data_IF_316524550763
#
_entry.id   IF_316524550763
#
_cell.length_a   1.000
_cell.length_b   1.000
_cell.length_c   1.000
_cell.angle_alpha   90.00
_cell.angle_beta   90.00
_cell.angle_gamma   90.00
#
_symmetry.space_group_name_H-M   'P 1'
#
loop_
_entity.id
_entity.type
_entity.pdbx_description
1 polymer ?
#
# COMPACT_ATOMS: atom_id res chain seq x y z
N UNK A 1 12.00 -13.56 28.25
CA UNK A 1 12.11 -12.44 28.47
C UNK A 1 13.02 -11.68 27.46
N UNK A 2 12.37 -11.29 26.50
CA UNK A 2 12.95 -10.26 25.89
C UNK A 2 13.59 -9.37 25.75
N UNK A 3 14.97 -8.61 25.27
CA UNK A 3 15.57 -8.35 25.24
C UNK A 3 15.36 -6.95 25.12
N UNK A 4 15.16 -5.91 25.88
CA UNK A 4 14.29 -4.73 25.55
C UNK A 4 15.60 -3.69 24.68
N UNK A 5 16.01 -3.92 23.44
CA UNK A 5 17.25 -2.95 22.82
C UNK A 5 16.57 -0.97 23.11
N UNK A 6 17.65 -0.19 22.97
CA UNK A 6 17.41 0.55 23.50
C UNK A 6 18.41 0.93 21.75
N UNK A 7 17.71 2.53 20.90
CA UNK A 7 18.61 2.35 19.84
C UNK A 7 19.81 2.83 19.74
N UNK A 8 21.09 3.23 19.26
CA UNK A 8 22.05 3.62 19.28
C UNK A 8 23.10 2.87 20.20
N UNK A 9 22.99 1.66 20.91
CA UNK A 9 23.09 1.25 22.60
C UNK A 9 23.28 -0.58 21.97
N UNK A 10 24.42 -0.75 22.85
CA UNK A 10 24.81 -2.34 22.73
C UNK A 10 25.17 -2.60 24.26
N UNK A 11 25.10 -4.37 24.65
CA UNK A 11 25.66 -4.63 25.48
C UNK A 11 26.68 -5.07 25.29
N UNK A 12 27.69 -4.80 26.14
CA UNK A 12 29.16 -5.83 26.39
C UNK A 12 29.25 -6.18 28.55
N UNK A 13 29.38 -7.14 28.74
CA UNK A 13 29.59 -7.38 30.13
C UNK A 13 28.28 -7.12 30.95
N UNK A 14 27.55 -7.02 30.36
CA UNK A 14 26.40 -6.88 31.17
C UNK A 14 25.97 -5.01 30.94
N UNK A 15 27.01 -4.05 30.50
CA UNK A 15 26.54 -2.96 30.59
C UNK A 15 26.80 -2.25 29.44
N UNK A 16 25.61 -1.58 29.30
CA UNK A 16 25.43 -0.34 27.91
C UNK A 16 26.53 0.35 27.59
N UNK A 17 26.44 0.33 26.14
CA UNK A 17 27.56 1.06 25.43
C UNK A 17 26.63 2.06 24.42
N UNK A 18 26.97 3.08 24.31
CA UNK A 18 26.66 4.10 23.33
C UNK A 18 27.46 4.02 21.75
N UNK A 19 27.26 3.79 20.85
CA UNK A 19 27.72 3.30 19.63
C UNK A 19 26.79 3.71 17.97
N UNK A 20 28.07 4.93 17.82
CA UNK A 20 27.26 6.17 16.99
C UNK A 20 28.45 5.88 15.86
N UNK A 21 27.74 5.62 14.29
CA UNK A 21 28.54 5.48 13.01
C UNK A 21 28.87 6.92 12.52
N UNK A 22 30.32 7.41 12.51
CA UNK A 22 30.52 8.75 11.93
C UNK A 22 30.05 8.69 10.14
N UNK A 23 29.60 10.26 9.65
CA UNK A 23 30.12 10.20 8.63
C UNK A 23 31.09 9.87 7.78
N UNK A 24 32.54 10.00 8.51
CA UNK A 24 33.45 9.36 7.89
C UNK A 24 34.38 7.92 7.94
N UNK A 25 33.01 7.21 8.34
CA UNK A 25 33.16 5.58 8.40
C UNK A 25 34.16 5.35 9.47
N UNK A 26 34.31 6.38 11.07
CA UNK A 26 34.68 5.86 12.08
C UNK A 26 33.75 5.45 12.69
N UNK A 27 33.56 4.60 13.84
CA UNK A 27 32.44 4.44 15.11
C UNK A 27 32.97 4.85 15.76
N UNK A 28 32.27 6.11 17.05
CA UNK A 28 32.16 6.28 17.81
C UNK A 28 31.75 5.10 19.48
N UNK A 29 32.31 4.88 20.09
CA UNK A 29 31.76 3.82 21.29
C UNK A 29 31.98 4.48 22.42
N UNK A 30 30.92 4.06 23.47
CA UNK A 30 31.62 5.17 25.13
C UNK A 30 30.33 4.26 25.96
N UNK A 31 31.05 3.92 27.15
CA UNK A 31 30.07 3.23 27.90
C UNK A 31 29.01 4.04 28.79
N UNK A 32 28.19 3.64 28.77
CA UNK A 32 27.07 4.48 29.62
C UNK A 32 26.84 3.99 31.11
N UNK A 33 28.25 3.32 31.47
CA UNK A 33 28.37 2.71 32.86
C UNK A 33 27.38 2.89 33.49
N UNK A 34 26.13 1.87 32.98
CA UNK A 34 25.29 1.45 33.37
C UNK A 34 24.76 -0.14 32.96
N UNK A 35 24.72 -1.03 33.77
CA UNK A 35 23.20 -2.19 33.14
C UNK A 35 22.00 -2.46 33.29
N UNK A 36 21.31 -1.03 33.87
CA UNK A 36 19.96 -0.74 34.05
C UNK A 36 19.57 -0.13 32.83
N UNK A 37 18.37 -1.25 32.10
CA UNK A 37 17.72 -0.09 31.43
C UNK A 37 16.93 1.02 31.83
N UNK A 38 16.61 1.19 32.66
CA UNK A 38 16.05 2.26 33.13
C UNK A 38 16.86 3.81 32.91
N UNK A 39 18.10 3.45 33.25
CA UNK A 39 19.04 4.45 33.71
C UNK A 39 19.59 4.89 32.16
N UNK A 40 19.91 3.59 31.35
CA UNK A 40 20.17 3.60 29.99
C UNK A 40 19.73 4.08 29.20
N UNK A 41 18.46 3.85 29.45
CA UNK A 41 16.99 4.96 28.01
C UNK A 41 16.99 6.50 28.78
N UNK A 42 16.99 6.82 30.59
CA UNK A 42 16.88 7.76 30.38
C UNK A 42 18.25 8.87 29.91
N UNK A 43 19.43 8.55 30.37
CA UNK A 43 20.43 8.98 29.45
C UNK A 43 20.60 8.93 27.71
N UNK A 44 19.75 8.25 27.00
CA UNK A 44 19.93 8.18 26.02
C UNK A 44 18.90 8.83 25.23
N UNK A 45 17.44 9.45 26.27
CA UNK A 45 16.54 10.76 26.15
C UNK A 45 17.40 12.07 26.51
N UNK A 46 18.79 12.39 26.87
CA UNK A 46 19.56 13.37 26.75
C UNK A 46 20.34 13.44 25.95
N UNK A 47 20.79 12.14 24.86
CA UNK A 47 21.98 12.26 24.03
C UNK A 47 21.17 12.10 22.52
N UNK A 48 20.09 11.65 22.45
CA UNK A 48 19.26 11.19 20.93
C UNK A 48 19.28 12.35 20.36
N UNK A 49 19.11 13.59 20.94
CA UNK A 49 18.82 14.78 19.91
C UNK A 49 20.33 15.41 19.35
N UNK A 50 21.46 14.93 20.09
CA UNK A 50 22.60 15.26 19.57
C UNK A 50 23.09 14.41 18.44
N UNK A 51 22.63 13.06 18.16
CA UNK A 51 22.86 11.79 17.67
C UNK A 51 23.29 12.44 15.97
N UNK A 52 22.73 13.16 15.23
CA UNK A 52 22.49 13.64 14.07
C UNK A 52 23.92 14.68 13.52
N UNK A 53 23.82 15.66 14.69
CA UNK A 53 25.17 16.46 14.83
C UNK A 53 26.38 15.46 14.65
N UNK A 54 26.67 14.63 15.59
CA UNK A 54 28.06 13.96 15.95
C UNK A 54 28.11 13.06 14.62
N UNK A 55 27.29 12.64 14.48
CA UNK A 55 27.02 11.87 12.77
C UNK A 55 27.86 12.53 11.57
N UNK A 56 27.30 13.88 11.36
CA UNK A 56 28.06 14.86 10.45
C UNK A 56 29.12 14.89 10.91
N UNK A 57 29.73 15.09 11.73
CA UNK A 57 31.05 15.61 12.59
C UNK A 57 30.85 17.28 12.63
N UNK A 58 29.66 17.74 12.70
CA UNK A 58 29.00 19.04 12.76
C UNK A 58 29.67 18.98 14.25
N UNK A 59 29.20 18.63 15.29
CA UNK A 59 30.19 18.76 16.96
C UNK A 59 30.97 17.69 16.82
N UNK A 60 32.40 18.66 16.77
CA UNK A 60 33.22 17.45 17.12
C UNK A 60 33.61 16.56 18.29
N UNK A 61 33.84 15.50 18.16
CA UNK A 61 33.79 14.34 18.76
C UNK A 61 34.06 14.61 20.37
N UNK A 62 35.31 15.34 20.98
CA UNK A 62 35.64 15.96 22.25
C UNK A 62 34.79 16.35 22.64
N UNK A 63 33.83 17.08 22.16
CA UNK A 63 32.85 18.29 22.81
C UNK A 63 31.92 17.05 23.09
N UNK A 64 31.20 16.25 22.10
CA UNK A 64 29.99 15.19 22.56
C UNK A 64 30.99 14.46 23.48
N UNK A 65 32.46 14.14 23.87
CA UNK A 65 32.36 13.16 24.98
C UNK A 65 32.05 13.75 25.93
N UNK A 66 32.73 15.20 26.30
CA UNK A 66 32.61 15.42 27.54
C UNK A 66 31.34 16.08 28.11
N UNK A 67 30.70 16.16 26.96
CA UNK A 67 28.92 16.64 27.05
C UNK A 67 28.67 14.85 27.89
N UNK A 68 28.65 14.07 27.68
CA UNK A 68 28.11 12.72 27.33
C UNK A 68 28.85 12.44 28.85
N UNK A 69 29.93 12.58 29.25
CA UNK A 69 30.50 12.07 30.55
C UNK A 69 29.57 13.05 31.29
N UNK A 70 29.53 14.22 31.27
CA UNK A 70 28.74 15.16 32.10
C UNK A 70 27.60 14.33 32.40
N UNK A 71 26.45 14.34 31.59
CA UNK A 71 25.33 13.68 31.45
C UNK A 71 25.42 12.78 31.98
N UNK A 72 26.14 11.37 32.01
CA UNK A 72 26.52 11.02 32.79
C UNK A 72 26.61 10.78 34.12
N UNK A 73 27.64 11.60 34.83
CA UNK A 73 28.15 11.82 36.23
C UNK A 73 26.74 12.61 36.73
N UNK A 74 25.75 13.40 35.79
CA UNK A 74 24.62 14.24 37.07
C UNK A 74 23.83 13.32 37.28
N UNK A 75 22.86 12.37 36.00
CA UNK A 75 22.05 11.16 36.17
C UNK A 75 22.82 10.51 37.00
N UNK A 76 23.68 9.70 37.89
CA UNK A 76 24.36 8.78 38.70
C UNK A 76 23.80 9.63 39.74
N UNK A 77 24.46 10.81 40.11
CA UNK A 77 24.07 12.08 41.49
C UNK A 77 22.60 12.01 41.41
N UNK A 78 21.49 12.06 40.29
CA UNK A 78 19.94 11.94 40.55
C UNK A 78 19.68 10.97 41.01
N UNK A 79 20.39 9.69 40.33
CA UNK A 79 19.79 8.20 40.83
C UNK A 79 19.98 7.90 42.08
N UNK A 80 21.68 8.72 43.11
CA UNK A 80 21.54 8.47 44.46
C UNK A 80 21.04 9.26 45.62
N UNK A 81 20.74 10.87 44.63
CA UNK A 81 19.62 11.73 45.55
C UNK A 81 18.94 12.40 44.87
N UNK A 82 17.40 11.98 44.92
CA UNK A 82 16.19 12.40 44.20
C UNK A 82 16.14 13.79 43.89
N UNK A 83 16.31 14.23 45.32
CA UNK A 83 16.31 15.95 45.34
C UNK A 83 17.23 16.39 44.58
N UNK A 84 18.31 16.10 44.19
CA UNK A 84 19.11 16.96 43.31
C UNK A 84 18.74 17.90 41.99
N UNK A 85 18.00 16.75 41.67
CA UNK A 85 17.56 17.84 39.82
C UNK A 85 16.62 19.00 40.68
N UNK A 86 16.30 18.81 41.79
CA UNK A 86 15.39 20.37 42.55
C UNK A 86 15.82 21.45 42.60
N UNK A 87 17.64 21.14 42.95
CA UNK A 87 18.36 22.34 43.49
C UNK A 87 18.93 23.14 42.20
N UNK A 88 19.28 22.46 40.92
CA UNK A 88 19.82 23.07 39.89
C UNK A 88 18.96 24.15 38.65
N UNK A 89 17.48 23.36 38.96
CA UNK A 89 17.10 24.90 38.67
C UNK A 89 16.26 25.96 39.44
N UNK A 90 17.15 27.18 39.21
CA UNK A 90 17.03 28.25 39.31
C UNK A 90 17.84 29.51 39.75
N UNK A 91 18.19 30.45 38.77
CA UNK A 91 19.32 31.43 39.82
C UNK A 91 17.77 32.63 40.15
N UNK A 92 17.57 33.31 41.02
CA UNK A 92 16.25 34.10 41.56
C UNK A 92 16.36 35.34 40.82
N UNK A 93 15.38 34.95 39.96
CA UNK A 93 14.80 36.14 38.91
C UNK A 93 13.98 36.82 39.59
N UNK A 94 13.80 38.10 39.81
CA UNK A 94 12.83 39.58 40.17
C UNK A 94 11.85 38.88 39.25
N UNK A 95 10.29 39.05 40.36
CA UNK A 95 9.15 38.74 39.64
C UNK A 95 8.81 39.99 39.21
N UNK A 96 9.13 40.32 38.01
CA UNK A 96 8.18 41.22 36.74
C UNK A 96 6.98 40.32 36.68
N UNK A 97 5.90 41.05 37.16
CA UNK A 97 4.05 40.97 36.68
C UNK A 97 5.05 40.61 35.69
N UNK A 98 4.98 39.15 34.90
CA UNK A 98 4.66 39.43 33.28
C UNK A 98 2.83 38.71 32.90
N UNK A 99 2.52 39.20 32.17
CA UNK A 99 1.31 38.89 31.64
C UNK A 99 0.86 37.36 31.70
N UNK A 100 -0.10 36.61 31.56
CA UNK A 100 -0.32 35.12 31.39
C UNK A 100 0.38 34.79 30.01
N UNK A 101 1.54 34.11 29.92
CA UNK A 101 1.94 33.47 29.07
C UNK A 101 1.02 32.61 28.49
N UNK A 102 0.70 32.08 26.77
CA UNK A 102 -0.15 31.93 26.07
C UNK A 102 0.53 29.94 26.57
N UNK A 103 -0.47 28.91 26.42
CA UNK A 103 -0.59 27.62 26.82
C UNK A 103 0.59 27.88 25.43
N UNK A 104 1.42 26.38 26.37
CA UNK A 104 2.39 25.89 24.25
C UNK A 104 1.78 25.35 23.42
N UNK A 105 1.55 26.03 22.96
CA UNK A 105 1.17 25.36 21.48
C UNK A 105 1.44 23.51 20.94
N UNK A 106 0.54 23.47 21.07
CA UNK A 106 0.36 22.11 21.23
C UNK A 106 1.39 21.51 19.82
N UNK A 107 2.46 21.06 19.73
CA UNK A 107 2.78 20.61 18.55
C UNK A 107 1.94 19.13 17.85
N UNK A 108 1.49 19.41 16.41
CA UNK A 108 0.90 18.22 16.11
C UNK A 108 2.43 17.61 15.80
N UNK A 109 2.20 16.37 16.36
CA UNK A 109 3.52 15.38 15.47
C UNK A 109 3.23 14.46 14.79
N UNK A 110 3.99 13.85 13.85
CA UNK A 110 3.88 13.11 12.74
C UNK A 110 3.00 11.91 13.46
N UNK A 111 2.86 11.41 14.54
CA UNK A 111 2.33 10.28 15.25
C UNK A 111 0.84 10.79 15.30
N UNK A 112 0.79 12.01 15.70
CA UNK A 112 -0.92 12.55 16.16
C UNK A 112 -1.10 12.91 14.58
N UNK A 113 -0.82 13.28 13.63
CA UNK A 113 -1.19 13.73 12.32
C UNK A 113 -1.20 12.13 11.82
N UNK A 114 -0.88 11.22 11.87
CA UNK A 114 -1.35 9.84 11.28
C UNK A 114 -2.52 9.59 12.13
N UNK A 115 -2.44 9.25 13.48
CA UNK A 115 -3.66 9.11 14.07
C UNK A 115 -4.72 9.69 13.77
N UNK A 116 -4.96 10.82 13.49
CA UNK A 116 -5.77 11.53 13.23
C UNK A 116 -6.64 11.54 11.46
N UNK A 117 -5.51 11.44 10.56
CA UNK A 117 -5.49 10.73 9.44
C UNK A 117 -6.47 9.18 9.50
N UNK A 118 -5.29 7.91 10.03
CA UNK A 118 -6.47 7.22 9.95
C UNK A 118 -7.81 7.01 11.00
N UNK A 119 -7.79 8.10 11.60
CA UNK A 119 -9.07 7.94 12.28
C UNK A 119 -10.29 8.74 11.07
N UNK A 120 -10.15 9.26 10.50
CA UNK A 120 -10.97 10.08 9.26
C UNK A 120 -10.91 8.91 8.25
N UNK A 121 -9.91 8.47 7.76
CA UNK A 121 -9.86 8.05 6.32
C UNK A 121 -9.83 6.76 6.32
N UNK A 122 -9.06 5.94 7.29
CA UNK A 122 -9.30 4.79 7.73
C UNK A 122 -10.24 4.12 7.63
N UNK A 123 -11.59 4.64 8.09
CA UNK A 123 -12.70 3.59 8.36
C UNK A 123 -13.19 3.12 7.30
N UNK A 124 -13.12 3.52 5.74
CA UNK A 124 -13.05 2.87 4.64
C UNK A 124 -12.11 1.71 4.16
N UNK A 125 -11.12 1.35 4.61
CA UNK A 125 -9.58 0.89 4.16
C UNK A 125 -10.29 -1.08 5.24
N UNK A 126 -10.11 -1.56 3.40
CA UNK A 126 -9.87 -3.11 4.00
C UNK A 126 -8.27 -3.39 4.96
N UNK A 127 -8.74 -4.57 5.59
CA UNK A 127 -7.61 -4.71 6.45
C UNK A 127 -6.10 -4.54 5.50
N UNK A 128 -6.18 -5.51 4.45
CA UNK A 128 -5.01 -5.36 3.59
C UNK A 128 -4.47 -4.08 3.13
N UNK A 129 -5.12 -3.09 2.80
CA UNK A 129 -4.80 -1.68 3.16
C UNK A 129 -4.38 -1.10 4.07
N UNK A 130 -5.33 -0.91 5.04
CA UNK A 130 -4.74 -0.88 6.56
C UNK A 130 -3.24 -1.33 7.11
N UNK A 131 -3.05 -2.35 7.03
CA UNK A 131 -1.81 -2.99 6.81
C UNK A 131 -0.51 -2.89 5.65
N UNK A 132 -1.04 -2.25 4.97
CA UNK A 132 -0.02 -1.71 3.83
C UNK A 132 0.31 -0.48 4.37
N UNK A 133 -0.66 0.35 4.58
CA UNK A 133 -0.69 2.01 4.72
C UNK A 133 0.19 2.17 6.02
N UNK A 134 0.03 1.19 6.83
CA UNK A 134 0.68 1.38 8.65
C UNK A 134 2.79 0.85 8.28
N UNK A 135 2.55 -0.17 7.33
CA UNK A 135 3.90 0.05 6.72
C UNK A 135 4.96 0.83 5.72
N UNK A 136 4.15 1.35 5.42
CA UNK A 136 4.39 2.53 4.59
C UNK A 136 4.75 4.19 5.38
N UNK A 137 3.85 4.00 6.34
CA UNK A 137 3.98 5.60 7.50
C UNK A 137 4.97 5.05 8.36
N UNK A 138 5.04 3.68 9.03
CA UNK A 138 6.28 3.25 9.52
C UNK A 138 7.53 3.39 9.13
N UNK A 139 7.66 3.58 7.52
CA UNK A 139 9.40 4.23 7.04
C UNK A 139 9.33 5.47 7.51
N UNK A 140 8.35 5.71 7.08
CA UNK A 140 8.17 7.60 6.99
C UNK A 140 8.80 7.87 8.74
N UNK A 141 8.15 7.39 9.58
CA UNK A 141 8.24 7.81 10.74
C UNK A 141 9.88 7.13 11.55
N UNK A 142 9.89 6.08 10.89
CA UNK A 142 11.69 5.51 11.42
C UNK A 142 12.51 6.57 11.17
N UNK A 143 12.47 6.72 9.51
CA UNK A 143 13.40 7.93 9.08
C UNK A 143 12.87 9.55 9.85
N UNK A 144 12.33 9.93 9.92
CA UNK A 144 11.58 11.08 9.93
C UNK A 144 11.95 11.44 11.80
N UNK A 145 11.11 10.35 12.81
CA UNK A 145 10.87 10.12 14.05
C UNK A 145 9.25 10.26 13.83
N UNK A 146 8.99 9.68 14.80
CA UNK A 146 7.41 9.46 15.04
C UNK A 146 6.86 11.22 15.37
N UNK A 147 8.06 11.40 16.98
CA UNK A 147 7.62 12.59 17.25
C UNK A 147 8.04 14.23 16.56
N UNK A 148 8.46 13.98 15.74
CA UNK A 148 8.41 14.79 14.93
C UNK A 148 7.68 16.07 14.68
N UNK A 149 7.55 17.40 14.30
CA UNK A 149 6.40 18.17 14.30
C UNK A 149 6.20 18.55 12.61
N UNK A 150 5.13 18.12 12.18
CA UNK A 150 4.75 17.81 10.80
C UNK A 150 5.13 19.35 10.13
N UNK A 151 4.82 20.53 10.81
CA UNK A 151 5.84 21.87 9.97
C UNK A 151 6.57 21.90 10.09
N UNK A 152 7.74 21.52 10.49
CA UNK A 152 9.28 21.49 10.07
C UNK A 152 9.55 20.66 9.38
N UNK A 153 8.58 19.89 8.68
CA UNK A 153 8.59 18.51 7.30
C UNK A 153 9.29 19.20 6.42
N UNK A 154 10.33 19.07 5.94
CA UNK A 154 10.95 19.56 4.99
C UNK A 154 10.62 19.13 3.27
N UNK A 155 10.56 19.34 2.08
CA UNK A 155 10.31 18.60 0.31
C UNK A 155 11.82 17.73 0.64
N UNK A 156 12.99 18.54 1.39
CA UNK A 156 14.18 17.20 1.21
C UNK A 156 14.08 16.35 2.36
N UNK A 157 13.34 16.67 3.40
CA UNK A 157 13.06 15.14 4.54
C UNK A 157 12.32 14.63 3.95
N UNK A 158 11.10 14.69 3.31
CA UNK A 158 10.62 13.53 2.07
C UNK A 158 11.13 13.15 1.15
N UNK A 159 12.52 13.84 0.41
CA UNK A 159 13.52 13.05 -1.07
C UNK A 159 14.21 12.21 -0.22
N UNK A 160 14.61 12.27 1.01
CA UNK A 160 15.49 11.45 2.02
C UNK A 160 14.70 10.59 2.44
N UNK A 161 13.82 10.37 2.57
CA UNK A 161 12.23 9.40 3.10
C UNK A 161 12.26 8.52 2.14
N UNK A 162 12.10 8.93 0.34
CA UNK A 162 12.34 8.42 -0.75
C UNK A 162 12.72 7.51 -1.16
N UNK A 163 14.76 8.36 -1.27
CA UNK A 163 15.95 7.79 -0.86
C UNK A 163 15.94 6.42 -0.39
N UNK A 164 15.55 6.27 1.01
CA UNK A 164 15.71 5.07 1.84
C UNK A 164 14.36 3.94 1.33
N UNK A 165 13.46 4.68 0.67
CA UNK A 165 12.12 3.74 0.41
C UNK A 165 12.52 3.28 -1.42
N UNK A 166 13.33 3.65 -1.93
CA UNK A 166 13.91 3.12 -2.93
C UNK A 166 15.41 2.28 -2.61
N UNK A 167 15.43 1.87 -1.94
CA UNK A 167 17.12 0.93 -1.68
C UNK A 167 16.55 -0.20 -0.42
N UNK A 168 14.89 -0.08 -0.47
CA UNK A 168 14.09 -1.09 0.72
C UNK A 168 14.55 -2.88 -0.21
N UNK A 169 14.23 -3.37 0.61
CA UNK A 169 14.61 -5.22 -0.41
C UNK A 169 13.02 -5.09 -0.22
N UNK A 170 12.62 -6.08 -1.02
CA UNK A 170 11.50 -6.81 -1.22
C UNK A 170 10.85 -7.64 0.03
N UNK A 171 9.98 -7.35 0.50
CA UNK A 171 9.56 -8.67 1.68
C UNK A 171 8.98 -9.82 1.43
N UNK A 172 8.80 -10.06 0.12
CA UNK A 172 8.16 -11.64 -0.51
C UNK A 172 9.37 -12.10 -0.65
N UNK A 173 10.45 -11.94 -0.35
CA UNK A 173 11.69 -12.41 -0.49
C UNK A 173 12.58 -12.86 0.66
N UNK A 174 12.76 -14.26 1.17
CA UNK A 174 14.06 -14.32 2.04
C UNK A 174 15.02 -13.78 1.68
N UNK A 175 15.97 -13.49 2.88
CA UNK A 175 15.18 -13.30 4.64
C UNK A 175 14.46 -12.59 4.55
N UNK A 176 14.33 -11.15 3.94
CA UNK A 176 13.70 -9.93 4.01
C UNK A 176 12.21 -10.21 4.46
N UNK A 177 11.26 -11.12 4.26
CA UNK A 177 10.33 -11.57 4.73
C UNK A 177 9.65 -11.88 6.28
N UNK A 178 10.90 -11.64 7.02
CA UNK A 178 10.68 -12.12 8.52
C UNK A 178 11.34 -10.59 9.12
N UNK A 179 12.01 -9.75 9.17
CA UNK A 179 13.03 -8.63 9.05
C UNK A 179 11.46 -7.98 9.75
N UNK A 180 11.93 -6.68 10.51
CA UNK A 180 11.27 -5.61 11.24
C UNK A 180 11.57 -4.63 9.92
N UNK A 181 10.54 -3.33 9.62
CA UNK A 181 11.13 -2.39 8.92
C UNK A 181 12.00 -1.42 9.19
N UNK A 182 12.42 -1.55 10.58
CA UNK A 182 14.17 -1.16 10.98
C UNK A 182 14.96 -1.81 10.49
N UNK A 183 14.89 -3.46 10.36
CA UNK A 183 16.10 -3.74 10.29
C UNK A 183 16.29 -3.83 8.45
N UNK A 184 14.93 -3.73 7.61
CA UNK A 184 15.31 -3.69 6.39
C UNK A 184 15.31 -1.87 5.85
N UNK A 185 15.36 -1.23 6.55
CA UNK A 185 16.13 0.14 6.54
C UNK A 185 17.72 -0.14 6.83
N UNK A 186 18.26 -0.94 7.65
CA UNK A 186 19.34 -0.83 8.23
C UNK A 186 20.10 -2.11 7.49
N UNK A 187 19.31 -2.58 6.73
CA UNK A 187 20.11 -3.60 5.35
C UNK A 187 21.17 -3.44 4.44
N UNK A 188 21.90 -3.69 4.76
CA UNK A 188 23.44 -3.74 3.85
C UNK A 188 23.72 -4.21 2.51
N UNK A 189 23.91 -3.51 1.49
CA UNK A 189 24.03 -4.80 -0.02
C UNK A 189 23.07 -5.35 -0.21
N UNK A 190 21.65 -4.78 -0.77
CA UNK A 190 20.20 -5.59 -1.10
C UNK A 190 20.61 -5.68 -2.61
N UNK A 191 20.81 -6.86 -3.23
CA UNK A 191 20.86 -7.05 -4.50
C UNK A 191 19.88 -6.25 -5.51
N UNK A 192 20.05 -5.83 -6.43
CA UNK A 192 19.73 -4.81 -7.11
C UNK A 192 18.09 -5.72 -7.96
N UNK A 193 17.58 -7.12 -7.58
CA UNK A 193 17.07 -7.84 -8.55
C UNK A 193 15.89 -7.93 -7.23
N UNK A 194 16.32 -7.63 -5.94
CA UNK A 194 15.46 -7.81 -4.31
C UNK A 194 14.95 -6.67 -4.21
N UNK A 195 15.25 -5.28 -5.00
CA UNK A 195 15.04 -3.85 -4.03
C UNK A 195 13.40 -3.71 -4.62
N UNK A 196 12.80 -3.13 -3.86
CA UNK A 196 11.70 -2.96 -4.41
C UNK A 196 11.46 -2.01 -5.67
N UNK A 197 10.10 -3.08 -6.46
CA UNK A 197 9.65 -2.36 -7.70
C UNK A 197 8.86 -0.95 -7.69
N UNK A 198 9.02 0.08 -9.15
CA UNK A 198 8.52 0.91 -9.02
C UNK A 198 6.66 1.36 -8.51
N UNK A 199 5.79 -0.01 -9.12
CA UNK A 199 4.60 0.27 -8.19
C UNK A 199 4.99 0.72 -6.54
N UNK A 200 5.63 0.00 -5.85
CA UNK A 200 5.90 -0.50 -4.23
C UNK A 200 6.36 1.36 -4.08
N UNK A 201 6.98 2.08 -4.37
CA UNK A 201 7.51 3.20 -4.41
C UNK A 201 6.37 4.47 -4.55
N UNK A 202 6.13 3.93 -6.11
CA UNK A 202 4.89 4.94 -6.19
C UNK A 202 3.45 4.63 -4.41
N UNK A 203 3.46 3.56 -4.46
CA UNK A 203 2.14 2.89 -3.09
C UNK A 203 2.89 4.14 -1.84
N UNK A 204 4.10 3.89 -1.71
CA UNK A 204 4.90 5.12 -0.86
C UNK A 204 4.37 6.56 -0.70
N UNK A 205 4.90 7.26 -1.72
CA UNK A 205 4.73 8.18 -2.01
C UNK A 205 3.26 8.63 -1.93
N UNK A 206 2.41 8.22 -2.61
CA UNK A 206 0.77 8.02 -2.76
C UNK A 206 0.37 8.75 -1.53
N UNK A 207 0.26 7.15 -0.37
CA UNK A 207 0.20 7.74 0.92
C UNK A 207 0.65 8.90 1.61
N UNK A 208 1.91 9.33 1.15
CA UNK A 208 2.57 10.61 1.65
C UNK A 208 1.92 11.82 1.25
N UNK A 209 1.79 11.81 0.38
CA UNK A 209 0.46 12.74 -0.80
C UNK A 209 -0.32 13.13 0.16
N UNK A 210 -0.89 11.58 0.12
CA UNK A 210 -2.38 11.52 1.10
C UNK A 210 -2.40 12.32 2.17
N UNK A 211 -1.53 12.07 3.06
CA UNK A 211 -1.20 12.59 4.34
C UNK A 211 -1.03 14.07 3.97
N UNK A 212 0.15 14.33 3.66
CA UNK A 212 0.79 15.88 3.83
C UNK A 212 -0.45 17.03 2.60
N UNK A 213 -0.14 16.62 1.73
CA UNK A 213 -0.94 16.96 0.56
C UNK A 213 -2.59 17.05 0.68
N UNK A 214 -3.14 16.44 0.80
CA UNK A 214 -4.96 16.30 0.65
C UNK A 214 -5.27 16.72 2.27
N UNK A 215 -4.89 15.74 3.45
CA UNK A 215 -5.05 15.79 4.93
C UNK A 215 -4.29 17.32 5.26
N UNK A 216 -3.11 17.22 5.76
CA UNK A 216 -2.90 18.00 6.27
C UNK A 216 -2.84 19.19 6.07
N UNK A 217 -2.30 20.03 4.84
CA UNK A 217 -2.30 21.21 4.04
C UNK A 217 -3.81 21.13 2.92
N UNK A 218 -4.46 20.22 2.63
CA UNK A 218 -6.15 20.68 1.70
C UNK A 218 -6.84 20.90 2.64
N UNK A 219 -7.34 19.66 3.49
CA UNK A 219 -8.69 19.44 4.32
C UNK A 219 -8.45 20.10 5.72
N UNK A 220 -7.10 19.78 6.28
CA UNK A 220 -7.14 20.85 8.18
C UNK A 220 -6.64 22.26 7.88
N UNK A 221 -5.91 22.73 7.26
CA UNK A 221 -4.93 24.13 6.85
C UNK A 221 -3.86 24.25 8.26
N UNK A 222 -3.47 22.56 8.17
CA UNK A 222 -2.39 22.80 8.93
C UNK A 222 -1.32 22.77 8.86
N UNK A 223 -0.75 22.57 7.27
CA UNK A 223 0.43 22.74 6.87
C UNK A 223 0.03 24.36 5.68
N UNK A 224 0.68 25.41 5.31
CA UNK A 224 0.41 26.39 4.67
C UNK A 224 0.97 25.72 2.91
N UNK A 225 2.22 24.89 2.84
CA UNK A 225 2.22 24.37 1.82
C UNK A 225 2.87 22.55 2.29
N UNK A 226 2.41 21.80 1.07
CA UNK A 226 3.04 20.21 1.33
C UNK A 226 4.43 20.02 0.94
N UNK A 227 5.03 19.49 2.09
CA UNK A 227 6.30 18.89 1.86
C UNK A 227 6.58 17.95 0.59
N UNK A 228 5.16 17.03 0.10
CA UNK A 228 5.17 16.07 -1.35
C UNK A 228 5.20 17.23 -2.80
N UNK A 229 5.47 17.98 -2.12
CA UNK A 229 4.74 19.30 -3.91
C UNK A 229 5.77 19.25 -4.46
N UNK A 230 5.89 18.82 -5.85
CA UNK A 230 6.52 18.72 -7.00
C UNK A 230 7.45 17.42 -6.61
N UNK A 231 7.26 16.49 -5.33
CA UNK A 231 7.70 14.77 -5.61
C UNK A 231 6.77 13.99 -6.70
N UNK A 232 7.90 13.54 -7.48
CA UNK A 232 7.62 12.48 -8.59
C UNK A 232 8.12 10.88 -8.80
N UNK A 233 7.50 10.01 -8.20
CA UNK A 233 8.25 8.73 -8.32
C UNK A 233 8.30 8.61 -9.72
N UNK A 234 9.71 7.59 -9.89
CA UNK A 234 10.07 7.13 -11.23
C UNK A 234 8.44 6.38 -11.84
N UNK A 235 8.69 6.78 -13.02
CA UNK A 235 7.16 5.87 -13.73
C UNK A 235 7.01 4.58 -13.58
N UNK A 236 6.17 3.64 -12.62
CA UNK A 236 5.98 2.18 -13.07
C UNK A 236 6.07 1.66 -14.54
N UNK A 237 6.87 1.11 -15.42
CA UNK A 237 6.80 0.32 -16.49
C UNK A 237 6.05 -0.51 -16.19
N UNK A 238 5.63 -1.06 -14.89
CA UNK A 238 4.39 -2.60 -15.21
C UNK A 238 3.43 -2.46 -15.33
N UNK A 239 3.18 -2.77 -17.34
CA UNK A 239 1.83 -2.54 -17.10
C UNK A 239 1.55 -4.16 -17.52
N UNK A 240 0.29 -4.66 -17.48
CA UNK A 240 -0.38 -5.84 -17.60
C UNK A 240 -0.30 -6.09 -19.49
N UNK A 241 0.39 -6.70 -20.11
CA UNK A 241 0.34 -6.90 -21.45
C UNK A 241 -1.14 -8.08 -21.64
N UNK A 242 -1.37 -7.52 -22.68
CA UNK A 242 -2.87 -8.61 -22.80
C UNK A 242 -2.42 -10.07 -23.87
N UNK A 243 -3.31 -10.85 -23.80
CA UNK A 243 -3.05 -12.22 -24.95
C UNK A 243 -3.47 -11.92 -26.34
N UNK A 244 -3.12 -12.63 -26.95
CA UNK A 244 -3.53 -13.01 -28.20
C UNK A 244 -4.36 -13.23 -28.68
N UNK A 245 -5.34 -13.67 -29.29
CA UNK A 245 -6.38 -14.44 -29.80
C UNK A 245 -6.22 -15.81 -29.48
N UNK A 246 -5.25 -16.51 -30.26
CA UNK A 246 -4.81 -17.74 -30.49
C UNK A 246 -4.73 -18.03 -29.00
N UNK A 247 -3.48 -17.59 -27.90
CA UNK A 247 -3.91 -17.50 -26.62
C UNK A 247 -5.59 -17.68 -26.06
N UNK A 248 -5.43 -16.99 -25.90
CA UNK A 248 -7.19 -16.58 -25.70
C UNK A 248 -7.93 -18.05 -26.35
N UNK A 249 -8.30 -18.64 -27.30
CA UNK A 249 -8.55 -19.86 -27.54
C UNK A 249 -8.15 -20.82 -27.23
N UNK A 250 -7.00 -21.42 -26.57
CA UNK A 250 -5.87 -22.24 -26.02
C UNK A 250 -6.63 -22.57 -24.85
N UNK A 251 -6.80 -21.39 -23.87
CA UNK A 251 -7.41 -20.70 -22.80
C UNK A 251 -8.79 -21.61 -22.38
N UNK A 252 -9.42 -20.96 -23.35
CA UNK A 252 -11.02 -21.80 -23.76
C UNK A 252 -11.20 -22.84 -23.92
N UNK A 253 -10.43 -23.56 -24.54
CA UNK A 253 -10.24 -24.79 -25.09
C UNK A 253 -10.18 -25.51 -23.87
N UNK A 254 -9.29 -25.07 -23.10
CA UNK A 254 -8.40 -25.97 -21.93
C UNK A 254 -9.77 -25.85 -21.01
N UNK A 255 -10.56 -24.88 -20.72
CA UNK A 255 -11.50 -25.07 -19.56
C UNK A 255 -12.91 -25.95 -20.15
N UNK A 256 -12.92 -25.64 -21.80
CA UNK A 256 -14.13 -26.20 -21.88
C UNK A 256 -13.96 -27.91 -21.96
N UNK A 257 -12.45 -28.55 -22.06
CA UNK A 257 -12.19 -30.43 -21.67
C UNK A 257 -11.79 -30.32 -20.40
N UNK A 258 -12.37 -29.05 -19.02
CA UNK A 258 -12.13 -29.65 -17.58
C UNK A 258 -13.89 -29.92 -16.81
N UNK A 259 -13.74 -30.95 -16.48
CA UNK A 259 -15.02 -31.20 -15.20
C UNK A 259 -15.90 -29.77 -14.98
N UNK A 260 -16.81 -30.23 -15.06
CA UNK A 260 -18.07 -29.26 -14.60
C UNK A 260 -17.64 -28.33 -12.93
N UNK A 261 -16.74 -27.74 -13.22
CA UNK A 261 -16.16 -27.23 -11.71
C UNK A 261 -16.05 -25.90 -11.85
N UNK A 262 -15.45 -25.20 -10.96
CA UNK A 262 -15.03 -23.57 -10.64
C UNK A 262 -13.92 -23.31 -11.34
N UNK A 263 -12.87 -24.33 -12.04
CA UNK A 263 -12.21 -23.57 -12.96
C UNK A 263 -12.10 -23.39 -13.96
N UNK A 264 -13.22 -24.12 -15.00
CA UNK A 264 -13.62 -24.12 -16.03
C UNK A 264 -14.68 -22.60 -15.75
N UNK A 265 -15.58 -22.78 -15.43
CA UNK A 265 -16.51 -21.29 -15.01
C UNK A 265 -15.67 -20.45 -15.15
N UNK A 266 -14.92 -20.47 -13.90
CA UNK A 266 -13.98 -19.17 -13.83
C UNK A 266 -13.29 -18.45 -14.78
N UNK A 267 -12.59 -19.91 -15.57
CA UNK A 267 -11.60 -18.91 -16.76
C UNK A 267 -12.65 -18.55 -17.72
N UNK A 268 -13.31 -19.20 -18.38
CA UNK A 268 -14.58 -18.76 -19.15
C UNK A 268 -15.65 -17.48 -19.31
N UNK A 269 -15.71 -17.41 -17.76
CA UNK A 269 -16.17 -15.77 -17.35
C UNK A 269 -15.44 -14.61 -17.48
N UNK A 270 -13.99 -14.92 -16.98
CA UNK A 270 -13.42 -14.13 -17.16
C UNK A 270 -12.91 -14.04 -18.91
N UNK A 271 -12.77 -15.36 -19.54
CA UNK A 271 -12.79 -14.81 -20.80
C UNK A 271 -13.58 -13.76 -21.58
N UNK A 272 -15.03 -13.69 -21.58
CA UNK A 272 -16.14 -13.56 -21.95
C UNK A 272 -17.27 -12.18 -21.30
N UNK A 273 -16.28 -11.97 -20.13
CA UNK A 273 -17.16 -10.76 -19.64
C UNK A 273 -16.13 -9.73 -19.21
N UNK A 274 -14.93 -9.81 -19.46
CA UNK A 274 -13.91 -8.76 -18.67
C UNK A 274 -13.88 -7.90 -17.21
N UNK A 275 -14.70 -9.46 -16.41
CA UNK A 275 -14.98 -8.65 -15.11
C UNK A 275 -13.71 -9.12 -14.37
N UNK A 276 -13.83 -8.11 -13.20
CA UNK A 276 -12.60 -8.44 -11.94
C UNK A 276 -12.38 -9.66 -11.71
N UNK A 277 -11.49 -10.29 -11.43
CA UNK A 277 -11.28 -11.82 -10.43
C UNK A 277 -11.91 -11.55 -9.57
N UNK A 278 -11.84 -10.72 -8.60
CA UNK A 278 -12.97 -10.70 -7.41
C UNK A 278 -14.26 -10.26 -7.43
N UNK A 279 -14.63 -9.76 -8.45
CA UNK A 279 -15.90 -9.90 -8.78
C UNK A 279 -16.30 -11.22 -9.35
N UNK A 280 -15.88 -12.49 -10.13
CA UNK A 280 -16.38 -13.50 -10.59
C UNK A 280 -15.90 -14.37 -9.02
N UNK A 281 -14.92 -14.48 -8.36
CA UNK A 281 -14.92 -15.20 -7.56
C UNK A 281 -16.05 -14.84 -5.96
N UNK A 282 -16.57 -13.64 -6.00
CA UNK A 282 -17.41 -13.25 -5.15
C UNK A 282 -18.58 -13.93 -5.43
N UNK A 283 -18.95 -14.15 -6.67
CA UNK A 283 -20.33 -14.25 -7.21
C UNK A 283 -21.45 -14.46 -6.73
N UNK A 284 -22.53 -14.56 -6.14
CA UNK A 284 -23.54 -14.90 -5.64
C UNK A 284 -25.06 -15.28 -6.66
N UNK A 285 -25.09 -16.18 -6.55
CA UNK A 285 -26.79 -16.34 -7.26
C UNK A 285 -27.70 -15.59 -7.16
N UNK A 286 -27.76 -14.44 -6.39
CA UNK A 286 -29.04 -13.63 -5.88
C UNK A 286 -28.46 -12.43 -7.02
N UNK A 287 -27.21 -12.34 -7.45
CA UNK A 287 -26.52 -11.38 -8.56
C UNK A 287 -26.97 -11.45 -10.22
N UNK A 288 -27.23 -12.89 -10.29
CA UNK A 288 -27.59 -13.66 -11.64
C UNK A 288 -29.14 -12.56 -12.08
N UNK A 289 -29.39 -12.06 -12.80
CA UNK A 289 -30.58 -11.16 -13.39
C UNK A 289 -30.58 -11.93 -14.64
N UNK A 290 -32.09 -11.60 -14.95
CA UNK A 290 -32.65 -11.76 -16.66
C UNK A 290 -33.23 -10.33 -17.32
N UNK A 291 -33.06 -10.24 -18.18
CA UNK A 291 -33.64 -8.56 -18.51
C UNK A 291 -34.48 -9.11 -19.93
N UNK A 292 -35.73 -8.59 -19.59
CA UNK A 292 -36.68 -8.91 -20.32
C UNK A 292 -36.62 -8.15 -21.89
N UNK A 293 -36.22 -6.98 -21.60
CA UNK A 293 -35.93 -6.09 -22.85
C UNK A 293 -34.73 -6.45 -23.72
N UNK A 294 -33.69 -7.13 -23.25
CA UNK A 294 -32.75 -7.78 -24.02
C UNK A 294 -32.37 -9.08 -24.39
N UNK A 295 -33.52 -9.95 -23.49
CA UNK A 295 -33.76 -11.68 -23.66
C UNK A 295 -32.74 -12.07 -23.15
N UNK A 296 -31.27 -11.01 -22.15
CA UNK A 296 -30.22 -12.00 -21.86
C UNK A 296 -30.26 -11.49 -20.47
N UNK A 297 -29.41 -12.70 -19.80
CA UNK A 297 -28.67 -12.44 -18.25
C UNK A 297 -27.62 -12.06 -18.13
N UNK A 298 -27.44 -11.46 -16.95
CA UNK A 298 -26.28 -10.61 -16.56
C UNK A 298 -26.52 -10.72 -15.29
N UNK A 299 -24.99 -10.63 -14.82
CA UNK A 299 -25.00 -10.24 -13.24
C UNK A 299 -24.87 -8.95 -13.10
N UNK A 300 -25.54 -8.41 -11.93
CA UNK A 300 -25.30 -7.52 -11.12
C UNK A 300 -24.54 -7.43 -10.05
N UNK A 301 -23.18 -6.75 -10.44
CA UNK A 301 -22.41 -6.30 -9.68
C UNK A 301 -22.69 -5.23 -8.81
N UNK A 302 -22.46 -5.43 -7.59
CA UNK A 302 -22.89 -4.18 -6.54
C UNK A 302 -21.29 -4.20 -5.98
N UNK A 303 -20.76 -3.48 -5.85
CA UNK A 303 -19.31 -3.32 -4.79
C UNK A 303 -20.37 -3.25 -3.46
N UNK A 304 -20.12 -3.89 -2.69
CA UNK A 304 -20.83 -3.82 -0.88
C UNK A 304 -19.63 -3.22 -0.27
N UNK A 305 -19.79 -2.01 0.20
CA UNK A 305 -19.11 -1.58 0.77
C UNK A 305 -19.20 0.07 1.01
N UNK A 306 -19.30 0.37 2.93
CA UNK A 306 -19.71 1.79 2.93
C UNK A 306 -18.27 2.52 2.26
N UNK A 307 -18.50 3.90 1.39
CA UNK A 307 -17.43 4.75 0.65
C UNK A 307 -16.89 4.03 -0.61
N UNK A 308 -17.43 3.45 -1.57
CA UNK A 308 -17.07 3.52 -2.56
C UNK A 308 -18.21 3.89 -3.42
N UNK A 309 -17.78 4.35 -4.65
CA UNK A 309 -18.66 5.66 -5.46
C UNK A 309 -19.44 5.06 -6.31
N UNK A 310 -20.78 5.73 -6.54
CA UNK A 310 -21.93 5.50 -7.33
C UNK A 310 -21.75 4.72 -8.40
N UNK A 311 -20.45 4.97 -9.17
CA UNK A 311 -20.22 3.89 -10.17
C UNK A 311 -19.70 2.52 -10.01
N UNK A 312 -19.81 2.05 -8.87
CA UNK A 312 -19.34 0.61 -8.33
C UNK A 312 -20.47 -0.56 -8.44
N UNK A 313 -21.76 -0.18 -8.94
CA UNK A 313 -23.20 -1.29 -9.05
C UNK A 313 -22.87 -1.13 -10.85
N UNK A 314 -22.84 -1.86 -11.42
CA UNK A 314 -23.15 -2.34 -13.01
C UNK A 314 -23.49 -3.33 -12.95
N UNK A 315 -24.12 -3.77 -14.44
CA UNK A 315 -25.10 -4.87 -14.86
C UNK A 315 -23.71 -5.13 -16.24
N UNK A 316 -23.13 -6.43 -15.69
CA UNK A 316 -22.34 -7.15 -16.43
C UNK A 316 -23.22 -8.36 -17.43
N UNK A 317 -22.83 -8.23 -18.69
CA UNK A 317 -23.92 -9.18 -19.44
C UNK A 317 -23.01 -10.04 -19.33
N UNK A 318 -23.97 -11.43 -19.59
CA UNK A 318 -23.52 -12.75 -19.82
C UNK A 318 -23.03 -12.98 -21.65
N UNK A 319 -22.05 -13.71 -21.84
CA UNK A 319 -22.38 -13.96 -23.43
C UNK A 319 -22.85 -15.11 -23.39
N UNK A 320 -23.69 -15.20 -24.53
CA UNK A 320 -24.80 -16.43 -24.88
C UNK A 320 -24.25 -17.57 -24.60
N UNK A 321 -22.95 -17.56 -25.20
CA UNK A 321 -21.97 -19.18 -25.42
C UNK A 321 -21.54 -19.51 -24.06
N UNK A 322 -21.44 -18.79 -23.40
CA UNK A 322 -21.63 -19.24 -21.68
C UNK A 322 -23.50 -19.70 -21.34
N UNK A 323 -24.16 -19.57 -21.44
CA UNK A 323 -25.15 -19.92 -21.40
C UNK A 323 -25.72 -21.64 -21.86
N UNK A 324 -25.64 -21.33 -23.32
CA UNK A 324 -25.18 -22.81 -24.28
C UNK A 324 -24.54 -23.43 -23.81
N UNK A 325 -23.15 -23.43 -22.80
CA UNK A 325 -22.55 -24.68 -22.39
C UNK A 325 -23.08 -25.13 -20.97
N UNK A 326 -24.27 -24.20 -20.45
CA UNK A 326 -24.83 -25.06 -19.41
C UNK A 326 -24.17 -24.09 -18.16
N UNK A 327 -23.46 -22.95 -18.63
CA UNK A 327 -23.52 -22.38 -17.09
C UNK A 327 -24.80 -22.09 -16.24
N UNK A 328 -26.03 -21.80 -16.84
CA UNK A 328 -26.92 -22.07 -15.73
C UNK A 328 -27.33 -22.98 -15.11
N UNK A 329 -27.22 -24.40 -15.35
CA UNK A 329 -27.18 -25.55 -15.31
C UNK A 329 -26.41 -25.46 -13.70
N UNK A 330 -25.11 -25.06 -14.40
CA UNK A 330 -24.19 -25.04 -13.08
C UNK A 330 -23.87 -24.02 -11.73
N UNK A 331 -24.48 -23.36 -12.43
CA UNK A 331 -25.18 -22.26 -11.23
C UNK A 331 -26.72 -22.94 -10.22
N UNK A 332 -27.17 -23.52 -10.86
CA UNK A 332 -27.94 -24.23 -9.84
C UNK A 332 -28.10 -25.55 -9.28
N UNK A 333 -26.97 -26.21 -9.57
CA UNK A 333 -26.70 -27.08 -8.90
C UNK A 333 -25.66 -27.21 -7.49
N UNK A 334 -25.45 -26.02 -7.87
CA UNK A 334 -24.71 -25.00 -6.38
C UNK A 334 -25.66 -24.87 -5.31
N UNK A 335 -25.22 -25.75 -3.98
CA UNK A 335 -26.17 -25.69 -3.14
C UNK A 335 -26.04 -24.34 -1.99
N UNK A 336 -24.88 -23.84 -2.33
CA UNK A 336 -24.63 -22.57 -1.68
C UNK A 336 -25.05 -21.09 -2.27
N UNK A 337 -25.07 -19.85 -1.82
CA UNK A 337 -25.58 -19.02 -2.64
C UNK A 337 -24.44 -18.30 -3.17
N UNK A 338 -22.80 -17.98 -2.97
CA UNK A 338 -22.11 -18.42 -3.52
C UNK A 338 -21.35 -19.47 -4.53
N UNK A 339 -21.43 -19.09 -5.99
CA UNK A 339 -21.43 -20.35 -7.09
C UNK A 339 -20.05 -20.62 -6.89
N UNK A 340 -18.95 -19.90 -6.83
CA UNK A 340 -17.36 -20.54 -6.23
C UNK A 340 -17.18 -20.86 -5.05
N UNK A 341 -17.55 -20.91 -4.13
CA UNK A 341 -17.41 -21.30 -2.82
C UNK A 341 -15.94 -21.98 -2.00
N UNK A 342 -15.31 -22.15 -3.35
CA UNK A 342 -13.73 -23.53 -3.28
C UNK A 342 -13.09 -22.04 -3.75
N UNK A 343 -13.34 -20.70 -4.00
CA UNK A 343 -12.22 -19.64 -3.95
C UNK A 343 -12.61 -18.13 -3.65
N UNK A 344 -13.72 -18.53 -2.70
CA UNK A 344 -14.01 -17.16 -1.91
C UNK A 344 -13.39 -17.04 -0.30
N UNK A 345 -13.37 -15.26 -0.24
CA UNK A 345 -12.96 -15.43 0.89
C UNK A 345 -10.59 -14.81 0.40
N UNK A 346 -10.45 -15.66 1.52
CA UNK A 346 -8.91 -15.62 1.81
C UNK A 346 -8.64 -16.80 0.63
N UNK A 347 -9.26 -17.61 0.17
CA UNK A 347 -9.15 -18.10 -1.44
C UNK A 347 -9.07 -17.85 -2.62
N UNK A 348 -9.71 -16.84 -2.70
CA UNK A 348 -9.52 -16.09 -3.97
C UNK A 348 -7.88 -15.76 -4.98
N UNK A 349 -7.09 -15.95 -4.16
CA UNK A 349 -5.55 -16.26 -4.74
C UNK A 349 -5.23 -17.42 -5.37
N UNK A 350 -6.38 -18.33 -5.07
CA UNK A 350 -6.50 -19.79 -5.98
C UNK A 350 -6.71 -19.27 -7.47
N UNK A 351 -7.34 -18.62 -7.68
CA UNK A 351 -7.72 -18.73 -8.98
C UNK A 351 -6.31 -18.01 -10.01
N UNK A 352 -5.74 -17.02 -9.20
CA UNK A 352 -4.62 -16.63 -9.89
C UNK A 352 -3.76 -17.47 -9.98
N UNK A 353 -3.11 -18.31 -8.89
CA UNK A 353 -1.84 -19.08 -9.07
C UNK A 353 -2.55 -20.47 -10.25
N UNK A 354 -3.77 -20.99 -10.55
CA UNK A 354 -4.67 -22.28 -11.26
C UNK A 354 -4.30 -21.66 -12.51
N UNK A 355 -4.48 -20.07 -12.72
CA UNK A 355 -4.47 -19.84 -14.14
C UNK A 355 -3.13 -19.16 -14.58
N UNK A 356 -2.35 -19.34 -13.67
CA UNK A 356 -0.57 -18.90 -13.93
C UNK A 356 -0.13 -20.58 -14.09
N UNK A 357 -0.51 -21.63 -13.58
CA UNK A 357 0.14 -22.94 -13.90
C UNK A 357 -0.88 -23.71 -15.25
N UNK A 358 -1.76 -23.31 -15.52
CA UNK A 358 -2.82 -23.54 -16.82
C UNK A 358 -1.90 -22.47 -17.99
N UNK A 359 -1.47 -21.51 -17.96
CA UNK A 359 -0.96 -20.24 -18.96
C UNK A 359 0.80 -21.33 -19.37
N UNK A 360 1.13 -21.59 -17.71
CA UNK A 360 2.57 -22.34 -17.92
C UNK A 360 2.07 -23.69 -18.97
N UNK A 361 1.19 -24.30 -18.79
CA UNK A 361 0.85 -25.56 -19.76
C UNK A 361 0.46 -25.54 -21.02
N UNK A 362 -0.11 -24.74 -21.32
CA UNK A 362 -0.38 -24.32 -22.51
C UNK A 362 0.70 -23.21 -23.21
N UNK A 363 2.26 -23.30 -22.78
CA UNK A 363 3.17 -22.66 -23.02
C UNK A 363 3.17 -21.41 -23.71
N UNK A 364 2.04 -20.46 -23.11
CA UNK A 364 2.22 -18.86 -23.04
C UNK A 364 3.08 -18.25 -22.10
N UNK A 365 3.49 -17.57 -22.58
CA UNK A 365 4.97 -17.09 -21.87
C UNK A 365 4.38 -15.97 -20.98
N UNK A 366 5.05 -15.61 -20.00
CA UNK A 366 4.74 -15.10 -19.14
C UNK A 366 4.91 -13.36 -18.90
N UNK A 367 5.79 -13.22 -19.90
CA UNK A 367 5.88 -11.78 -20.21
C UNK A 367 5.71 -11.89 -21.97
N UNK A 368 4.79 -10.42 -22.25
CA UNK A 368 4.78 -10.46 -23.81
C UNK A 368 6.12 -9.66 -24.65
N UNK A 369 5.66 -9.65 -25.87
CA UNK A 369 6.95 -8.96 -26.53
C UNK A 369 7.42 -7.83 -25.75
N UNK A 370 6.49 -7.20 -25.30
CA UNK A 370 6.95 -5.81 -25.10
C UNK A 370 7.56 -5.72 -23.48
N UNK A 371 7.71 -6.97 -23.12
CA UNK A 371 7.74 -6.97 -21.52
C UNK A 371 7.18 -6.71 -20.29
N UNK A 372 6.11 -7.20 -20.62
CA UNK A 372 4.33 -7.04 -19.82
C UNK A 372 4.10 -7.75 -19.26
N UNK A 373 3.81 -8.16 -17.88
CA UNK A 373 3.40 -9.28 -17.40
C UNK A 373 1.90 -9.58 -17.79
N UNK A 374 1.99 -11.24 -18.08
CA UNK A 374 0.33 -11.81 -18.43
C UNK A 374 0.03 -12.63 -17.63
N UNK A 375 -0.92 -11.99 -16.31
CA UNK A 375 -1.45 -12.45 -15.23
C UNK A 375 -3.05 -12.64 -15.52
N UNK A 376 -3.47 -12.92 -14.24
CA UNK A 376 -5.16 -13.24 -14.75
C UNK A 376 -5.90 -11.93 -15.25
N UNK A 377 -5.61 -11.04 -14.93
CA UNK A 377 -6.34 -9.59 -15.43
C UNK A 377 -5.55 -9.36 -17.03
N UNK A 378 -5.03 -9.63 -17.50
CA UNK A 378 -5.07 -9.91 -19.42
C UNK A 378 -6.30 -10.45 -19.76
N UNK A 379 -6.92 -11.48 -19.11
CA UNK A 379 -7.96 -11.66 -19.32
C UNK A 379 -8.96 -10.23 -19.95
N UNK A 380 -9.44 -9.53 -18.55
CA UNK A 380 -9.69 -8.47 -19.04
C UNK A 380 -9.42 -7.06 -19.71
N UNK A 381 -7.71 -6.97 -20.09
CA UNK A 381 -6.65 -6.57 -21.06
C UNK A 381 -7.11 -6.83 -22.31
N UNK A 382 -7.46 -8.45 -22.93
CA UNK A 382 -7.63 -8.68 -23.56
C UNK A 382 -8.92 -8.37 -24.51
N UNK A 383 -9.72 -8.88 -23.66
CA UNK A 383 -11.20 -8.53 -23.93
C UNK A 383 -11.47 -7.08 -24.25
N UNK A 384 -11.30 -6.08 -23.48
CA UNK A 384 -11.13 -4.76 -23.70
C UNK A 384 -10.57 -4.23 -24.95
N UNK A 385 -9.21 -4.43 -25.55
CA UNK A 385 -8.80 -4.37 -26.59
C UNK A 385 -9.28 -4.95 -27.83
N UNK A 386 -9.46 -6.00 -27.54
CA UNK A 386 -10.21 -6.79 -28.65
C UNK A 386 -11.54 -6.23 -29.13
N UNK A 387 -12.11 -5.90 -28.32
CA UNK A 387 -13.50 -5.11 -28.52
C UNK A 387 -13.76 -4.03 -29.10
N UNK A 388 -12.63 -2.94 -28.94
CA UNK A 388 -12.04 -1.66 -29.33
C UNK A 388 -11.18 -1.60 -30.80
N UNK A 389 -10.64 -2.85 -31.02
CA UNK A 389 -10.08 -2.60 -31.98
C UNK A 389 -11.37 -3.38 -32.98
N UNK A 390 -11.98 -4.37 -32.59
CA UNK A 390 -12.84 -5.09 -33.59
C UNK A 390 -14.29 -4.29 -34.11
N UNK A 391 -14.98 -4.05 -33.05
CA UNK A 391 -16.91 -3.56 -33.85
C UNK A 391 -17.02 -2.50 -32.51
N UNK A 392 -16.57 -2.06 -30.95
CA UNK A 392 -17.18 -1.21 -30.18
C UNK A 392 -16.57 0.34 -30.73
N UNK A 393 -17.19 1.22 -31.67
CA UNK A 393 -16.91 2.51 -31.99
C UNK A 393 -17.21 3.17 -30.58
N UNK A 394 -18.58 2.85 -29.56
CA UNK A 394 -18.95 3.93 -28.21
C UNK A 394 -18.03 3.08 -27.22
N UNK A 395 -17.19 4.27 -26.93
CA UNK A 395 -16.27 3.65 -25.65
C UNK A 395 -17.28 4.13 -24.53
N UNK A 396 -18.51 5.10 -24.36
CA UNK A 396 -18.64 4.57 -22.42
C UNK A 396 -19.33 2.92 -22.88
N UNK A 397 -20.10 2.55 -23.84
CA UNK A 397 -20.92 1.18 -23.69
C UNK A 397 -19.82 0.47 -23.18
N UNK A 398 -18.42 0.55 -23.84
CA UNK A 398 -17.48 -0.59 -23.02
C UNK A 398 -17.31 0.08 -21.54
N UNK A 399 -16.92 1.12 -21.50
CA UNK A 399 -16.62 1.58 -20.05
C UNK A 399 -18.04 1.28 -18.82
N UNK A 400 -19.21 1.06 -19.56
CA UNK A 400 -20.31 0.48 -18.79
C UNK A 400 -19.95 -0.39 -18.34
N UNK A 401 -19.68 -1.40 -19.34
CA UNK A 401 -20.00 -3.05 -19.42
C UNK A 401 -18.65 -3.42 -18.54
N UNK A 402 -17.23 -2.91 -18.57
CA UNK A 402 -15.73 -3.26 -17.81
C UNK A 402 -16.01 -2.48 -16.48
N UNK A 403 -16.99 -1.39 -16.38
CA UNK A 403 -16.98 -0.82 -14.88
C UNK A 403 -15.91 0.64 -15.05
N UNK A 404 -15.11 0.75 -15.69
CA UNK A 404 -13.94 1.90 -15.61
C UNK A 404 -14.99 3.29 -15.36
N UNK A 405 -14.18 4.26 -14.81
CA UNK A 405 -14.68 5.49 -14.38
C UNK A 405 -14.82 6.41 -15.50
N UNK A 406 -16.28 6.87 -15.79
CA UNK A 406 -16.13 7.57 -16.52
C UNK A 406 -15.00 9.25 -16.07
N UNK A 407 -14.35 9.41 -17.07
CA UNK A 407 -13.34 10.68 -17.25
C UNK A 407 -13.80 11.20 -18.22
N UNK A 408 -14.11 12.21 -18.04
CA UNK A 408 -14.34 13.83 -18.45
C UNK A 408 -15.65 14.58 -17.39
N UNK A 409 -14.81 15.90 -17.69
CA UNK A 409 -15.53 16.80 -17.20
C UNK A 409 -16.63 18.28 -17.61
N UNK A 410 -17.12 17.42 -18.70
CA UNK A 410 -18.46 17.50 -19.24
C UNK A 410 -19.75 17.91 -18.65
N UNK A 411 -20.57 18.69 -18.94
CA UNK A 411 -21.98 18.83 -18.17
C UNK A 411 -22.89 17.78 -18.93
N UNK A 412 -22.60 17.44 -19.95
CA UNK A 412 -23.27 16.05 -20.67
C UNK A 412 -23.08 15.01 -20.18
N UNK A 413 -21.88 14.12 -19.13
CA UNK A 413 -21.88 13.41 -18.23
C UNK A 413 -22.56 13.15 -17.51
N UNK A 414 -22.91 14.27 -16.60
CA UNK A 414 -23.76 14.76 -15.14
C UNK A 414 -25.47 13.94 -15.93
N UNK A 415 -25.92 13.48 -17.20
CA UNK A 415 -27.05 13.51 -17.63
C UNK A 415 -26.50 11.71 -18.33
N UNK A 416 -25.25 11.53 -18.62
CA UNK A 416 -25.50 9.74 -19.27
C UNK A 416 -25.72 9.10 -17.42
N UNK A 417 -27.10 8.75 -17.51
CA UNK A 417 -27.40 7.71 -17.15
C UNK A 417 -27.09 6.26 -17.71
N UNK A 418 -27.33 5.17 -16.79
CA UNK A 418 -27.44 3.89 -17.06
C UNK A 418 -27.76 3.15 -18.66
N UNK A 419 -26.95 3.24 -19.59
CA UNK A 419 -27.42 2.59 -20.68
C UNK A 419 -28.13 1.61 -20.85
N UNK A 420 -29.43 1.31 -21.32
CA UNK A 420 -30.10 -0.48 -21.42
C UNK A 420 -29.42 -1.27 -21.39
N UNK A 421 -29.36 -2.40 -21.16
CA UNK A 421 -28.50 -3.41 -21.42
C UNK A 421 -28.51 -4.00 -23.03
N UNK A 422 -30.02 -3.49 -23.55
CA UNK A 422 -29.83 -4.17 -25.08
C UNK A 422 -29.08 -2.97 -25.65
N UNK A 423 -28.71 -2.08 -25.43
CA UNK A 423 -27.62 -1.05 -25.86
C UNK A 423 -26.10 -1.50 -25.69
N UNK A 424 -26.00 -2.29 -24.65
CA UNK A 424 -24.31 -2.50 -24.70
C UNK A 424 -24.47 -3.98 -24.52
N UNK A 425 -25.16 -4.91 -25.36
CA UNK A 425 -25.06 -6.40 -25.27
C UNK A 425 -23.92 -6.85 -26.41
N UNK A 426 -24.02 -5.88 -27.23
CA UNK A 426 -23.67 -5.78 -28.61
C UNK A 426 -21.38 -5.94 -27.97
N UNK A 427 -21.45 -5.22 -27.18
CA UNK A 427 -20.00 -4.85 -26.76
C UNK A 427 -19.62 -7.01 -26.29
N UNK A 428 -20.31 -7.26 -26.05
CA UNK A 428 -19.42 -8.51 -25.65
C UNK A 428 -19.60 -9.69 -26.78
N UNK A 429 -20.73 -9.33 -27.55
CA UNK A 429 -21.74 -10.64 -27.87
C UNK A 429 -20.20 -10.70 -29.15
N UNK A 430 -19.29 -9.76 -30.09
CA UNK A 430 -18.24 -10.18 -30.90
C UNK A 430 -17.55 -11.40 -30.36
N UNK A 431 -17.31 -11.01 -28.93
CA UNK A 431 -16.48 -12.27 -28.57
C UNK A 431 -16.28 -13.26 -29.12
N UNK A 432 -15.48 -14.34 -29.93
CA UNK A 432 -15.07 -15.37 -30.49
C UNK A 432 -13.71 -16.14 -29.36
N UNK A 433 -13.70 -16.88 -28.99
CA UNK A 433 -12.40 -17.48 -28.48
C UNK A 433 -12.46 -19.09 -28.63
N UNK A 434 -13.37 -19.43 -29.36
CA UNK A 434 -13.88 -20.85 -29.76
C UNK A 434 -12.73 -21.09 -30.88
N UNK A 435 -12.40 -22.25 -31.18
CA UNK A 435 -11.56 -22.69 -32.18
C UNK A 435 -12.17 -23.09 -33.52
#
# INVERSE_FOLDING_TARGET
MGYRTLPYTFQRNGNYYLQIRLSNGRMYKKSLLTDSYREASALMIGVTPHIPFVKSLATPISVFDSFLSNLIATERKAARNPLFLHQQIAPPVEIVESQPSAEPEKVLTLLDAWAMYKDEKGRNWTKSISMANERFIEVLMIVLGAATDVTTITKQDIKQVMEVVENLPKRVVQPYRSMTTQQLIDFEDVPPEDLVGAESIHKHLKIYKSLFKTFLTDNKDILEKSPTDGIVAAPSKARFGAYSTAEMKKFVGWALKQPDNWQKWVTLLLAYTGARRGEIGRLEKSQIKFDEDSQRYYFLIAEGGQGKTENATRQVVIHPKLIEWGFMDYVDRQWKERIFSEVAGTNMTKIGKVLADVRDQLAIPYLDDYGQRRLVHSFRHTMISTCLAGWVGNLAHLQQVVGHEKSGSGITQRYLHTFPLSSVCYVIDGLCWES
#
